data_IF_053945663067
#
_entry.id   IF_053945663067
#
_cell.length_a   1.000
_cell.length_b   1.000
_cell.length_c   1.000
_cell.angle_alpha   90.00
_cell.angle_beta   90.00
_cell.angle_gamma   90.00
#
_symmetry.space_group_name_H-M   'P 1'
#
loop_
_entity.id
_entity.type
_entity.pdbx_description
1 polymer ?
#
# COMPACT_ATOMS: atom_id res chain seq x y z
N UNK A 1 25.84 -24.50 -27.53
CA UNK A 1 26.29 -22.89 -26.62
C UNK A 1 26.43 -23.49 -25.20
N UNK A 2 27.93 -23.31 -24.76
CA UNK A 2 28.68 -23.79 -23.63
C UNK A 2 27.66 -24.47 -22.54
N UNK A 3 27.82 -25.55 -21.75
CA UNK A 3 27.26 -25.68 -20.38
C UNK A 3 27.50 -25.28 -19.25
N UNK A 4 26.67 -24.85 -18.24
CA UNK A 4 26.76 -24.24 -17.02
C UNK A 4 28.10 -24.54 -16.09
N UNK A 5 28.63 -26.29 -16.33
CA UNK A 5 29.85 -26.37 -16.17
C UNK A 5 30.98 -25.38 -16.83
N UNK A 6 30.99 -25.64 -18.48
CA UNK A 6 31.96 -25.00 -19.22
C UNK A 6 32.18 -23.58 -19.41
N UNK A 7 31.15 -22.71 -18.63
CA UNK A 7 30.48 -21.48 -18.56
C UNK A 7 31.72 -20.66 -17.32
N UNK A 8 31.65 -21.70 -16.17
CA UNK A 8 32.07 -21.84 -15.15
C UNK A 8 33.33 -22.00 -14.87
N UNK A 9 33.76 -23.02 -15.67
CA UNK A 9 35.37 -23.43 -15.87
C UNK A 9 36.09 -22.35 -16.48
N UNK A 10 35.50 -21.79 -17.26
CA UNK A 10 35.80 -20.42 -18.13
C UNK A 10 36.23 -19.31 -17.11
N UNK A 11 35.57 -19.42 -16.83
CA UNK A 11 35.53 -17.59 -15.37
C UNK A 11 36.70 -18.53 -14.37
N UNK A 12 36.70 -18.92 -13.95
CA UNK A 12 37.79 -19.61 -12.89
C UNK A 12 39.23 -19.96 -13.99
N UNK A 13 39.38 -20.12 -14.69
CA UNK A 13 40.59 -19.92 -15.47
C UNK A 13 40.87 -18.63 -15.99
N UNK A 14 39.67 -17.69 -16.04
CA UNK A 14 39.90 -16.28 -16.33
C UNK A 14 40.23 -15.69 -15.21
N UNK A 15 39.88 -16.35 -14.06
CA UNK A 15 40.66 -15.37 -12.70
C UNK A 15 41.88 -15.85 -12.43
N UNK A 16 42.51 -16.97 -12.98
CA UNK A 16 43.52 -17.36 -12.93
C UNK A 16 43.70 -18.50 -11.88
N UNK A 17 42.94 -19.56 -11.76
CA UNK A 17 42.43 -20.30 -10.44
C UNK A 17 43.33 -21.52 -11.54
N UNK A 18 44.31 -22.43 -11.52
CA UNK A 18 44.70 -23.58 -11.90
C UNK A 18 44.19 -24.96 -11.71
N UNK A 19 43.47 -24.84 -10.31
CA UNK A 19 42.19 -25.76 -9.84
C UNK A 19 41.47 -25.29 -9.60
N UNK A 20 40.29 -26.27 -9.67
CA UNK A 20 38.75 -26.37 -8.87
C UNK A 20 38.96 -26.12 -7.43
N UNK A 21 39.56 -27.31 -6.92
CA UNK A 21 39.65 -26.86 -5.62
C UNK A 21 39.86 -25.71 -4.85
N UNK A 22 41.42 -25.57 -5.03
CA UNK A 22 41.51 -24.05 -4.60
C UNK A 22 40.86 -23.17 -4.79
N UNK A 23 39.88 -22.86 -5.99
CA UNK A 23 38.65 -21.37 -6.15
C UNK A 23 37.50 -21.64 -5.34
N UNK A 24 37.21 -23.18 -5.14
CA UNK A 24 36.13 -23.71 -4.45
C UNK A 24 36.71 -23.22 -3.21
N UNK A 25 37.91 -23.55 -2.08
CA UNK A 25 38.09 -23.22 -1.14
C UNK A 25 37.99 -21.47 -0.81
N UNK A 26 38.21 -20.91 -1.72
CA UNK A 26 38.56 -19.67 -1.86
C UNK A 26 37.29 -18.48 -2.08
N UNK A 27 36.18 -19.33 -2.28
CA UNK A 27 35.19 -19.03 -2.33
C UNK A 27 34.14 -19.18 -1.56
N UNK A 28 34.35 -20.28 -0.39
CA UNK A 28 33.76 -20.98 0.58
C UNK A 28 32.86 -22.15 0.06
N UNK A 29 32.54 -22.73 -1.49
CA UNK A 29 32.08 -23.77 -1.74
C UNK A 29 32.60 -25.52 -1.40
N UNK A 30 31.44 -26.57 -1.52
CA UNK A 30 31.75 -28.03 -1.03
C UNK A 30 32.95 -27.97 -1.91
N UNK A 31 33.76 -28.94 -1.60
CA UNK A 31 35.16 -29.67 -2.29
C UNK A 31 33.92 -30.45 -3.69
N UNK A 32 34.74 -30.69 -4.66
CA UNK A 32 34.51 -31.12 -6.34
C UNK A 32 32.91 -30.10 -6.83
N UNK A 33 32.51 -28.89 -6.03
CA UNK A 33 31.41 -28.59 -6.52
C UNK A 33 31.57 -28.68 -8.26
N UNK A 34 32.41 -27.80 -8.53
CA UNK A 34 32.62 -27.60 -9.66
C UNK A 34 32.74 -28.89 -10.80
N UNK A 35 33.59 -29.72 -10.81
CA UNK A 35 33.30 -31.19 -11.83
C UNK A 35 31.75 -31.62 -11.56
N UNK A 36 30.50 -31.21 -10.30
CA UNK A 36 29.18 -31.85 -10.25
C UNK A 36 28.13 -31.08 -10.52
N UNK A 37 28.90 -29.92 -11.16
CA UNK A 37 27.73 -29.25 -11.95
C UNK A 37 27.24 -29.60 -13.13
N UNK A 38 26.13 -30.11 -13.38
CA UNK A 38 25.31 -30.61 -14.22
C UNK A 38 25.08 -29.43 -15.36
N UNK A 39 23.95 -28.94 -15.24
CA UNK A 39 23.12 -27.95 -15.99
C UNK A 39 22.76 -26.32 -15.78
N UNK A 40 23.05 -26.21 -14.59
CA UNK A 40 22.87 -25.27 -13.42
C UNK A 40 23.58 -25.10 -12.74
N UNK A 41 24.07 -23.47 -11.60
CA UNK A 41 24.85 -23.12 -10.97
C UNK A 41 23.74 -22.54 -9.73
N UNK A 42 23.28 -23.05 -8.72
CA UNK A 42 22.64 -22.68 -7.52
C UNK A 42 22.64 -21.30 -7.75
N UNK A 43 21.61 -20.66 -7.15
CA UNK A 43 21.89 -18.67 -6.68
C UNK A 43 22.78 -18.67 -5.50
N UNK A 44 22.77 -19.43 -4.51
CA UNK A 44 23.54 -19.47 -3.39
C UNK A 44 25.14 -19.19 -3.99
N UNK A 45 25.40 -20.36 -4.67
CA UNK A 45 26.42 -20.55 -5.22
C UNK A 45 27.35 -19.41 -5.74
N UNK A 46 26.18 -18.77 -6.62
CA UNK A 46 26.28 -17.52 -7.76
C UNK A 46 26.81 -16.35 -6.59
N UNK A 47 25.94 -16.22 -5.79
CA UNK A 47 26.03 -15.28 -4.65
C UNK A 47 27.57 -15.32 -3.68
N UNK A 48 27.58 -16.74 -3.43
CA UNK A 48 29.24 -16.69 -3.12
C UNK A 48 30.13 -16.58 -3.76
N UNK A 49 30.04 -16.85 -5.12
CA UNK A 49 30.90 -16.36 -6.48
C UNK A 49 31.14 -15.10 -6.34
N UNK A 50 29.90 -14.35 -6.55
CA UNK A 50 29.79 -13.08 -7.11
C UNK A 50 30.27 -12.12 -5.64
N UNK A 51 29.96 -12.42 -4.64
CA UNK A 51 30.28 -11.86 -2.97
C UNK A 51 32.19 -11.44 -2.98
N UNK A 52 32.67 -12.53 -3.45
CA UNK A 52 34.15 -12.82 -3.84
C UNK A 52 35.21 -12.23 -4.45
N UNK A 53 34.07 -12.32 -5.63
CA UNK A 53 34.20 -11.53 -7.19
C UNK A 53 33.38 -10.81 -8.23
N UNK A 54 33.07 -9.56 -7.35
CA UNK A 54 32.39 -8.69 -7.65
C UNK A 54 32.62 -8.50 -9.26
N UNK A 55 33.37 -8.71 -10.06
CA UNK A 55 33.29 -8.36 -11.70
C UNK A 55 32.90 -9.54 -12.32
N UNK A 56 32.39 -10.93 -11.75
CA UNK A 56 32.02 -11.99 -12.00
C UNK A 56 30.68 -11.37 -12.74
N UNK A 57 30.70 -11.87 -14.01
CA UNK A 57 28.39 -11.91 -14.18
C UNK A 57 27.85 -13.09 -14.22
N UNK A 58 26.66 -12.78 -13.18
CA UNK A 58 26.43 -14.62 -12.84
C UNK A 58 25.40 -15.00 -13.63
N UNK A 59 25.02 -13.83 -14.43
CA UNK A 59 23.94 -14.64 -15.97
C UNK A 59 24.89 -14.84 -16.79
N UNK A 60 26.19 -14.99 -17.07
CA UNK A 60 27.04 -15.52 -17.81
C UNK A 60 26.83 -16.94 -17.68
N UNK A 61 26.97 -17.38 -15.88
CA UNK A 61 27.46 -18.81 -15.25
C UNK A 61 26.39 -19.41 -15.42
N UNK A 62 25.30 -18.65 -15.46
CA UNK A 62 23.70 -19.07 -15.26
C UNK A 62 22.86 -19.35 -16.68
N UNK A 63 23.14 -18.73 -17.24
CA UNK A 63 22.40 -18.54 -18.78
C UNK A 63 23.07 -18.50 -19.88
N UNK A 64 24.59 -18.49 -19.66
CA UNK A 64 25.43 -17.60 -20.66
C UNK A 64 24.67 -16.16 -21.43
N UNK A 65 23.99 -15.76 -20.85
CA UNK A 65 23.94 -14.13 -21.70
C UNK A 65 24.84 -13.32 -20.40
N UNK A 66 25.58 -12.18 -21.78
CA UNK A 66 26.08 -11.16 -21.54
C UNK A 66 27.80 -11.77 -21.52
N UNK A 67 29.02 -10.46 -21.04
CA UNK A 67 30.28 -11.20 -21.07
C UNK A 67 30.63 -11.96 -19.97
N UNK A 68 31.79 -12.03 -19.85
CA UNK A 68 32.05 -12.81 -18.51
C UNK A 68 32.48 -12.54 -17.05
N UNK A 69 33.29 -10.95 -17.59
CA UNK A 69 33.83 -10.35 -16.55
C UNK A 69 32.58 -8.80 -17.32
N UNK A 70 31.60 -8.55 -16.26
CA UNK A 70 31.50 -7.84 -16.38
C UNK A 70 32.40 -5.85 -16.09
N UNK A 71 32.54 -5.30 -17.40
CA UNK A 71 33.40 -4.06 -17.61
C UNK A 71 32.95 -3.14 -16.65
N UNK A 72 33.29 -2.92 -15.70
CA UNK A 72 33.04 -2.30 -14.37
C UNK A 72 31.82 -1.38 -15.20
N UNK A 73 30.67 -1.77 -15.22
CA UNK A 73 29.39 -0.57 -15.31
C UNK A 73 28.23 -0.93 -13.90
N UNK A 74 28.57 0.18 -13.40
CA UNK A 74 27.27 0.72 -12.12
C UNK A 74 26.27 0.27 -12.86
N UNK A 75 25.41 -0.58 -12.80
CA UNK A 75 24.17 -0.63 -12.54
C UNK A 75 23.21 0.66 -12.58
N UNK A 76 23.85 1.48 -13.86
CA UNK A 76 23.20 2.59 -14.08
C UNK A 76 21.20 2.14 -12.98
N UNK A 77 20.52 2.74 -12.34
CA UNK A 77 19.89 2.14 -11.79
C UNK A 77 18.17 2.31 -12.60
N UNK A 78 17.11 1.91 -12.76
CA UNK A 78 16.68 2.12 -13.94
C UNK A 78 15.67 3.46 -14.19
N UNK A 79 15.79 4.32 -13.13
CA UNK A 79 15.05 5.63 -12.46
C UNK A 79 16.40 6.28 -13.01
N UNK A 80 17.88 6.11 -13.43
CA UNK A 80 19.11 6.99 -14.18
C UNK A 80 19.16 6.83 -15.77
N UNK A 81 18.38 5.32 -16.20
CA UNK A 81 18.30 5.23 -17.42
C UNK A 81 17.14 5.92 -18.40
N UNK A 82 15.98 6.04 -17.01
CA UNK A 82 14.62 6.84 -17.64
C UNK A 82 14.54 8.06 -17.63
N UNK A 83 15.79 8.81 -16.06
CA UNK A 83 16.12 10.30 -16.78
C UNK A 83 16.87 10.65 -17.56
N UNK A 84 17.92 9.68 -18.40
CA UNK A 84 18.17 9.85 -19.63
C UNK A 84 17.40 9.96 -21.04
N UNK A 85 16.13 9.12 -21.19
CA UNK A 85 15.31 9.44 -22.42
C UNK A 85 14.54 10.38 -21.41
N UNK A 86 14.26 11.04 -20.55
CA UNK A 86 13.66 12.07 -20.30
C UNK A 86 13.68 13.35 -20.75
N UNK A 87 15.02 13.39 -20.56
CA UNK A 87 15.96 14.10 -21.35
C UNK A 87 16.00 14.15 -22.80
N UNK A 88 16.31 13.49 -23.44
CA UNK A 88 15.77 13.36 -25.01
C UNK A 88 14.45 13.70 -25.55
N UNK A 89 13.46 13.46 -24.90
CA UNK A 89 12.10 13.72 -25.24
C UNK A 89 11.94 15.39 -25.45
N UNK A 90 12.53 15.82 -23.71
CA UNK A 90 12.47 17.42 -23.36
C UNK A 90 13.28 18.44 -24.75
N UNK A 91 14.41 17.37 -25.06
CA UNK A 91 15.13 18.52 -26.08
C UNK A 91 14.21 18.26 -27.11
N UNK A 92 13.82 17.02 -27.42
CA UNK A 92 12.70 17.35 -29.14
C UNK A 92 11.76 18.04 -28.57
N UNK A 93 11.00 18.16 -27.48
CA UNK A 93 9.93 19.24 -27.06
C UNK A 93 10.17 20.53 -27.11
N UNK A 94 11.69 20.92 -27.02
CA UNK A 94 12.39 22.34 -26.60
C UNK A 94 11.32 22.48 -24.74
N UNK A 95 11.07 22.02 -24.31
CA UNK A 95 10.73 22.71 -23.32
C UNK A 95 11.73 22.06 -22.18
N UNK A 96 11.49 22.85 -20.58
CA UNK A 96 12.41 22.42 -19.52
C UNK A 96 11.85 21.18 -18.54
N UNK A 97 12.74 20.38 -17.87
CA UNK A 97 11.94 19.73 -16.89
C UNK A 97 11.40 19.88 -16.22
N UNK A 98 11.24 21.32 -15.75
CA UNK A 98 10.70 22.00 -14.66
C UNK A 98 9.12 22.11 -15.58
N UNK A 99 9.08 23.01 -16.72
CA UNK A 99 7.70 22.98 -17.50
C UNK A 99 6.90 21.64 -17.76
N UNK A 100 8.01 20.38 -17.97
CA UNK A 100 7.39 19.34 -18.40
C UNK A 100 6.63 18.83 -17.00
N UNK A 101 7.11 19.15 -15.55
CA UNK A 101 6.46 18.61 -14.33
C UNK A 101 5.71 19.13 -14.09
N UNK A 102 5.59 20.52 -14.22
CA UNK A 102 4.27 21.27 -13.65
C UNK A 102 2.90 21.02 -14.91
N UNK A 103 3.16 21.19 -16.03
CA UNK A 103 2.44 20.88 -17.25
C UNK A 103 1.97 19.82 -16.66
N UNK A 104 2.42 18.45 -16.32
CA UNK A 104 2.34 17.12 -16.44
C UNK A 104 1.35 16.91 -14.59
N UNK A 105 1.35 17.88 -13.98
CA UNK A 105 1.16 17.34 -12.43
C UNK A 105 2.00 16.86 -11.45
N UNK A 106 3.23 16.38 -11.98
CA UNK A 106 4.22 15.14 -11.62
C UNK A 106 5.30 15.95 -10.94
N UNK A 107 5.59 15.32 -9.44
CA UNK A 107 6.49 15.52 -8.76
C UNK A 107 8.24 15.94 -9.20
N UNK A 108 9.19 17.00 -9.29
CA UNK A 108 10.09 17.49 -9.53
C UNK A 108 11.18 16.46 -9.67
N UNK A 109 11.09 15.27 -8.94
CA UNK A 109 12.06 14.25 -8.92
C UNK A 109 11.70 13.09 -9.92
N UNK A 110 10.55 13.68 -10.80
CA UNK A 110 10.29 12.49 -11.93
C UNK A 110 11.52 12.20 -12.93
N UNK A 111 11.72 10.87 -13.50
CA UNK A 111 11.27 9.75 -13.57
C UNK A 111 11.35 8.94 -12.65
N UNK A 112 10.28 8.40 -11.45
CA UNK A 112 10.12 7.28 -10.40
C UNK A 112 9.57 6.24 -11.04
N UNK A 113 10.57 5.09 -11.80
CA UNK A 113 9.85 4.13 -11.72
C UNK A 113 9.17 3.23 -10.35
N UNK A 114 8.14 2.68 -10.46
CA UNK A 114 8.11 1.20 -9.36
C UNK A 114 8.72 -0.20 -9.27
N UNK A 115 8.67 -0.43 -8.51
CA UNK A 115 9.80 -1.80 -8.24
C UNK A 115 9.69 -2.83 -9.56
N UNK A 116 8.22 -2.99 -10.31
CA UNK A 116 7.74 -3.63 -11.24
C UNK A 116 7.96 -2.81 -12.85
N UNK A 117 9.03 -2.02 -12.65
CA UNK A 117 9.81 -1.61 -14.12
C UNK A 117 8.96 -0.94 -14.95
N UNK A 118 7.58 -0.25 -14.10
CA UNK A 118 6.53 0.69 -14.75
C UNK A 118 6.43 1.56 -13.99
N UNK A 119 5.54 2.89 -14.38
CA UNK A 119 4.90 3.71 -13.64
C UNK A 119 3.96 3.57 -13.24
N UNK A 120 3.25 4.35 -11.64
CA UNK A 120 2.09 3.95 -11.33
C UNK A 120 0.94 4.73 -12.33
N UNK A 121 -0.19 4.24 -12.54
CA UNK A 121 -1.02 4.48 -12.71
C UNK A 121 -1.49 5.98 -13.35
N UNK A 122 -1.51 6.98 -11.93
CA UNK A 122 -1.98 7.75 -11.68
C UNK A 122 -0.56 8.84 -12.46
N UNK A 123 0.57 8.36 -12.49
CA UNK A 123 1.63 8.94 -12.77
C UNK A 123 1.51 8.67 -14.72
N UNK A 124 1.58 7.60 -14.76
CA UNK A 124 0.97 7.37 -16.50
C UNK A 124 0.02 8.25 -17.09
N UNK A 125 -1.13 8.28 -16.45
CA UNK A 125 -2.36 9.00 -16.58
C UNK A 125 -1.92 10.82 -16.71
N UNK A 126 -1.29 11.39 -16.12
CA UNK A 126 -0.92 12.48 -15.76
C UNK A 126 -0.01 13.19 -17.23
N UNK A 127 1.03 12.20 -17.11
CA UNK A 127 2.11 12.47 -18.23
C UNK A 127 1.33 12.34 -19.66
N UNK A 128 0.12 11.39 -19.76
CA UNK A 128 -0.56 10.98 -20.85
C UNK A 128 -1.34 11.81 -21.37
N UNK A 129 -2.10 12.55 -20.49
CA UNK A 129 -2.84 13.64 -20.35
C UNK A 129 -2.69 15.04 -20.97
N UNK A 130 -1.00 15.13 -21.19
CA UNK A 130 -0.24 16.68 -21.25
C UNK A 130 1.01 16.48 -22.34
N UNK A 131 1.51 15.31 -21.96
CA UNK A 131 2.23 14.75 -23.57
C UNK A 131 1.47 13.33 -24.45
N UNK A 132 0.70 13.08 -24.36
CA UNK A 132 0.03 12.38 -25.16
C UNK A 132 0.62 11.58 -26.13
N UNK A 133 1.51 12.08 -27.02
CA UNK A 133 2.49 11.36 -27.84
C UNK A 133 4.27 10.90 -27.04
N UNK A 134 4.09 10.98 -26.23
CA UNK A 134 5.10 10.38 -25.17
C UNK A 134 5.07 9.03 -24.52
N UNK A 135 5.88 7.88 -25.13
CA UNK A 135 5.97 6.73 -24.99
C UNK A 135 5.84 6.37 -23.66
N UNK A 136 5.21 5.83 -22.65
CA UNK A 136 5.66 5.57 -21.09
C UNK A 136 5.88 4.48 -20.51
N UNK A 137 6.60 3.30 -22.03
CA UNK A 137 7.15 1.99 -22.24
C UNK A 137 8.60 2.19 -22.47
N UNK A 138 8.89 3.03 -23.53
CA UNK A 138 9.53 3.40 -23.70
C UNK A 138 10.63 4.36 -22.87
N UNK A 139 9.86 5.54 -21.92
CA UNK A 139 10.26 6.55 -20.87
C UNK A 139 10.85 5.38 -19.26
N UNK A 140 9.56 4.14 -19.29
CA UNK A 140 10.17 3.73 -18.22
C UNK A 140 11.39 2.58 -18.34
N UNK A 141 11.38 1.48 -19.69
CA UNK A 141 12.36 0.35 -19.58
C UNK A 141 13.17 0.54 -21.07
N UNK A 142 12.31 1.42 -21.88
CA UNK A 142 13.29 1.39 -23.21
C UNK A 142 12.36 0.81 -24.69
N UNK A 143 11.42 0.03 -24.19
CA UNK A 143 10.34 -0.82 -24.75
C UNK A 143 9.74 0.27 -25.96
N UNK A 144 9.72 -0.18 -27.20
CA UNK A 144 9.34 0.26 -28.31
C UNK A 144 10.33 2.01 -28.58
N UNK A 145 9.28 2.91 -29.89
CA UNK A 145 10.39 4.30 -29.77
C UNK A 145 9.51 5.09 -29.03
N UNK A 146 10.05 6.79 -28.55
CA UNK A 146 10.36 7.72 -27.98
C UNK A 146 8.80 8.03 -28.12
N UNK A 147 8.55 8.10 -29.17
CA UNK A 147 7.15 8.67 -29.68
C UNK A 147 6.01 7.86 -30.22
N UNK A 148 4.75 7.57 -29.47
CA UNK A 148 3.50 6.68 -29.80
C UNK A 148 2.80 7.31 -30.95
N UNK A 149 2.43 6.60 -31.33
CA UNK A 149 1.29 6.32 -33.02
C UNK A 149 0.64 7.81 -32.50
N UNK A 150 -0.37 8.48 -33.10
CA UNK A 150 -1.35 9.01 -32.83
C UNK A 150 -2.97 8.08 -32.46
N UNK A 151 -3.15 6.61 -32.99
CA UNK A 151 -3.68 5.86 -32.92
C UNK A 151 -3.95 5.35 -31.51
N UNK A 152 -2.60 5.60 -30.44
CA UNK A 152 -2.69 5.13 -29.23
C UNK A 152 -2.61 6.25 -28.31
N UNK A 153 -2.55 7.38 -28.92
CA UNK A 153 -3.17 8.69 -28.03
C UNK A 153 -4.58 8.70 -27.91
N UNK A 154 -5.41 8.08 -28.66
CA UNK A 154 -6.84 8.26 -28.68
C UNK A 154 -7.37 7.26 -27.95
N UNK A 155 -6.67 6.25 -27.48
CA UNK A 155 -6.81 5.09 -26.77
C UNK A 155 -6.46 5.56 -25.13
N UNK A 156 -5.61 6.52 -24.71
CA UNK A 156 -4.91 7.09 -23.83
C UNK A 156 -5.99 7.89 -23.33
N UNK A 157 -6.63 8.41 -24.03
CA UNK A 157 -7.54 9.90 -24.10
C UNK A 157 -9.43 9.62 -23.89
N UNK A 158 -9.54 8.68 -23.15
CA UNK A 158 -10.49 7.97 -23.22
C UNK A 158 -11.33 8.14 -21.99
N UNK A 159 -12.37 7.96 -21.44
CA UNK A 159 -13.25 8.27 -19.73
C UNK A 159 -12.41 6.83 -19.83
N UNK A 160 -12.03 5.28 -19.98
CA UNK A 160 -11.65 4.70 -19.69
C UNK A 160 -10.43 4.56 -18.36
N UNK A 161 -9.39 5.35 -19.42
CA UNK A 161 -8.19 5.52 -18.50
C UNK A 161 -7.96 6.42 -17.48
N UNK A 162 -9.21 7.33 -17.63
CA UNK A 162 -10.10 8.43 -16.60
C UNK A 162 -10.38 7.44 -15.05
N UNK A 163 -11.02 6.42 -15.06
CA UNK A 163 -11.48 5.65 -13.78
C UNK A 163 -10.81 5.29 -13.26
N UNK A 164 -9.48 4.88 -13.58
CA UNK A 164 -8.04 4.30 -12.48
C UNK A 164 -7.47 5.33 -11.54
N UNK A 165 -7.22 6.77 -12.59
CA UNK A 165 -6.54 7.62 -11.29
C UNK A 165 -7.23 8.37 -10.19
N UNK A 166 -8.92 8.33 -10.72
CA UNK A 166 -9.84 8.71 -9.89
C UNK A 166 -10.11 7.90 -8.77
N UNK A 167 -10.45 6.26 -9.08
CA UNK A 167 -10.13 5.88 -8.33
C UNK A 167 -8.91 5.39 -6.97
N UNK A 168 -7.40 5.63 -7.46
CA UNK A 168 -6.50 5.81 -6.94
C UNK A 168 -6.38 7.33 -5.44
N UNK A 169 -7.05 8.15 -6.21
CA UNK A 169 -7.19 9.57 -5.45
C UNK A 169 -8.19 9.20 -4.28
N UNK A 170 -9.41 8.65 -4.91
CA UNK A 170 -10.91 7.92 -3.60
C UNK A 170 -9.77 7.38 -3.12
N UNK A 171 -8.67 6.42 -3.08
CA UNK A 171 -8.56 5.47 -2.03
C UNK A 171 -8.97 4.12 -2.54
N UNK A 172 -9.58 4.07 -3.37
CA UNK A 172 -10.84 2.72 -4.12
C UNK A 172 -10.45 2.06 -5.00
N UNK A 173 -10.30 0.73 -4.99
CA UNK A 173 -10.56 -0.20 -6.26
C UNK A 173 -11.47 0.06 -7.83
N UNK A 174 -10.91 0.05 -8.77
CA UNK A 174 -11.64 -0.23 -9.62
C UNK A 174 -12.70 -0.97 -9.71
N UNK A 175 -12.83 -2.22 -9.43
CA UNK A 175 -13.60 -3.12 -9.39
C UNK A 175 -14.63 -2.83 -8.29
N UNK A 176 -14.22 -1.99 -7.22
CA UNK A 176 -14.97 -1.27 -6.40
C UNK A 176 -15.92 0.02 -6.99
N UNK A 177 -15.61 0.64 -7.66
CA UNK A 177 -15.99 2.06 -8.48
C UNK A 177 -17.12 1.30 -9.28
N UNK A 178 -16.69 0.17 -10.38
CA UNK A 178 -17.59 -0.25 -11.34
C UNK A 178 -18.57 -1.17 -10.49
N UNK A 179 -18.42 -1.29 -9.56
CA UNK A 179 -19.69 -2.23 -8.41
C UNK A 179 -20.59 -1.50 -7.96
N UNK A 180 -20.11 -0.25 -7.59
CA UNK A 180 -20.71 0.88 -6.95
C UNK A 180 -21.60 1.86 -7.71
N UNK A 181 -21.00 1.66 -9.06
CA UNK A 181 -21.63 3.20 -10.41
C UNK A 181 -22.75 1.30 -11.18
N UNK A 182 -22.57 0.07 -10.54
CA UNK A 182 -23.45 -0.68 -11.00
C UNK A 182 -23.37 -1.05 -12.67
N UNK A 183 -22.31 -1.30 -12.65
CA UNK A 183 -21.55 -1.92 -14.36
C UNK A 183 -22.05 -3.19 -14.24
N UNK A 184 -22.11 -3.44 -15.39
CA UNK A 184 -22.19 -4.91 -15.38
C UNK A 184 -20.79 -5.76 -15.53
N UNK A 185 -19.55 -5.18 -15.64
CA UNK A 185 -18.32 -5.97 -15.55
C UNK A 185 -17.49 -5.16 -14.60
N UNK A 186 -16.78 -5.92 -13.72
CA UNK A 186 -15.76 -5.64 -13.00
C UNK A 186 -14.41 -5.22 -13.66
N UNK A 187 -14.57 -5.42 -14.61
CA UNK A 187 -12.71 -5.09 -15.46
C UNK A 187 -13.24 -3.98 -16.57
N UNK A 188 -12.61 -2.81 -16.40
CA UNK A 188 -12.41 -1.43 -17.02
C UNK A 188 -12.02 -1.54 -18.70
N UNK A 189 -11.54 -3.00 -19.16
CA UNK A 189 -10.92 -3.21 -20.19
C UNK A 189 -12.26 -3.54 -21.58
N UNK A 190 -13.71 -4.13 -20.50
CA UNK A 190 -14.54 -4.71 -20.86
C UNK A 190 -15.87 -3.48 -21.15
N UNK A 191 -15.67 -2.44 -20.46
CA UNK A 191 -16.57 -0.87 -20.91
C UNK A 191 -16.63 -1.02 -22.36
N UNK A 192 -18.07 0.03 -23.13
CA UNK A 192 -18.22 0.12 -24.12
C UNK A 192 -16.79 1.76 -24.42
N UNK A 193 -16.48 1.53 -25.63
CA UNK A 193 -15.55 3.14 -26.12
C UNK A 193 -16.55 4.22 -25.78
N UNK A 194 -17.35 4.30 -25.60
CA UNK A 194 -18.44 5.51 -25.12
C UNK A 194 -19.26 5.40 -24.00
N UNK A 195 -18.86 5.75 -23.03
CA UNK A 195 -20.27 5.64 -21.88
C UNK A 195 -21.86 5.87 -22.03
N UNK A 196 -22.90 4.94 -21.21
CA UNK A 196 -23.96 5.48 -21.31
C UNK A 196 -24.31 6.58 -20.95
N UNK A 197 -25.64 6.63 -21.11
CA UNK A 197 -26.21 8.15 -19.99
C UNK A 197 -26.58 7.11 -18.56
N UNK A 198 -26.91 5.76 -18.70
CA UNK A 198 -27.18 4.94 -17.39
C UNK A 198 -26.48 5.02 -17.09
N UNK A 199 -25.04 4.53 -16.98
CA UNK A 199 -23.57 4.60 -16.77
C UNK A 199 -22.92 5.96 -15.87
N UNK A 200 -23.81 6.64 -16.91
CA UNK A 200 -22.87 8.25 -16.58
C UNK A 200 -23.73 8.88 -15.51
N UNK A 201 -24.95 8.21 -15.18
CA UNK A 201 -26.07 8.89 -14.58
C UNK A 201 -25.32 7.94 -12.68
N UNK A 202 -25.33 6.53 -13.24
CA UNK A 202 -25.21 5.53 -12.09
C UNK A 202 -23.70 6.49 -11.54
N UNK A 203 -22.75 6.72 -12.20
CA UNK A 203 -21.62 7.18 -11.78
C UNK A 203 -21.37 8.85 -10.97
N UNK A 204 -22.63 9.88 -11.35
CA UNK A 204 -22.94 11.06 -10.82
C UNK A 204 -23.99 10.69 -8.87
N UNK A 205 -24.16 9.59 -9.37
CA UNK A 205 -24.96 9.39 -7.94
C UNK A 205 -24.10 8.33 -6.90
N UNK A 206 -22.83 7.96 -7.60
CA UNK A 206 -22.21 7.02 -6.45
C UNK A 206 -20.99 8.11 -6.31
N UNK A 207 -20.84 8.59 -7.17
CA UNK A 207 -19.41 9.36 -6.36
C UNK A 207 -19.80 11.20 -7.22
N UNK A 208 -21.12 11.82 -6.47
CA UNK A 208 -21.29 13.73 -7.29
C UNK A 208 -19.87 14.53 -7.23
N UNK A 209 -18.79 13.75 -6.69
CA UNK A 209 -17.47 14.75 -6.25
C UNK A 209 -16.48 14.21 -7.72
N UNK A 210 -17.06 13.78 -8.97
CA UNK A 210 -15.99 13.43 -9.92
C UNK A 210 -17.30 14.23 -10.86
N UNK A 211 -16.00 15.00 -11.41
CA UNK A 211 -16.53 15.91 -12.81
C UNK A 211 -16.94 15.13 -14.05
N UNK A 212 -18.32 14.84 -14.45
CA UNK A 212 -18.44 14.06 -15.26
C UNK A 212 -17.90 14.43 -16.51
N UNK A 213 -17.87 15.98 -16.73
CA UNK A 213 -17.39 16.58 -18.28
C UNK A 213 -15.41 16.21 -18.27
N UNK A 214 -14.78 16.13 -16.95
CA UNK A 214 -13.54 15.54 -17.15
C UNK A 214 -13.63 14.23 -17.45
N UNK A 215 -14.12 13.10 -16.96
CA UNK A 215 -14.36 12.05 -17.28
C UNK A 215 -15.11 11.54 -18.49
N UNK A 216 -15.62 12.41 -18.81
CA UNK A 216 -15.88 12.50 -20.91
C UNK A 216 -14.83 12.51 -21.75
N UNK A 217 -14.34 13.90 -21.41
CA UNK A 217 -13.55 14.63 -22.60
C UNK A 217 -12.19 14.55 -21.73
N UNK A 218 -12.30 14.98 -20.76
CA UNK A 218 -10.49 15.00 -20.17
C UNK A 218 -10.56 16.44 -19.96
N UNK A 219 -11.72 17.40 -20.22
CA UNK A 219 -11.40 18.71 -19.74
C UNK A 219 -11.69 19.48 -18.13
N UNK A 220 -11.43 20.15 -17.90
CA UNK A 220 -11.45 20.55 -16.65
C UNK A 220 -10.82 19.78 -15.50
N UNK A 221 -11.35 20.11 -13.95
CA UNK A 221 -10.47 18.96 -13.22
C UNK A 221 -11.22 18.04 -12.80
N UNK A 222 -10.38 17.04 -12.31
CA UNK A 222 -10.65 15.64 -12.08
C UNK A 222 -12.53 15.63 -11.02
N UNK A 223 -12.66 17.14 -9.95
CA UNK A 223 -13.44 16.80 -9.34
C UNK A 223 -14.11 18.24 -9.58
N UNK A 224 -15.45 18.07 -9.04
CA UNK A 224 -15.67 19.62 -8.86
C UNK A 224 -15.50 20.51 -7.84
N UNK A 225 -15.51 21.70 -8.37
CA UNK A 225 -14.86 22.67 -7.47
C UNK A 225 -15.40 22.90 -6.38
N UNK A 226 -16.79 22.82 -6.24
CA UNK A 226 -17.63 22.74 -5.06
C UNK A 226 -18.04 21.64 -4.24
N UNK A 227 -16.89 20.87 -4.68
CA UNK A 227 -17.40 19.80 -3.51
C UNK A 227 -16.00 19.24 -3.33
N UNK A 228 -15.47 20.31 -2.53
CA UNK A 228 -13.91 19.94 -1.78
C UNK A 228 -14.80 19.88 -0.09
N UNK A 229 -15.77 20.20 0.00
CA UNK A 229 -16.65 20.47 1.44
C UNK A 229 -17.95 19.30 1.60
N UNK A 230 -17.84 18.60 0.23
CA UNK A 230 -18.85 17.49 1.37
C UNK A 230 -18.39 16.07 0.92
N UNK A 231 -17.34 15.51 0.77
CA UNK A 231 -16.89 14.10 0.73
C UNK A 231 -17.80 13.28 2.16
N UNK A 232 -19.04 12.76 1.50
CA UNK A 232 -19.82 11.52 2.45
C UNK A 232 -18.87 9.89 1.32
N UNK A 233 -17.48 10.15 1.49
CA UNK A 233 -17.07 8.96 1.30
C UNK A 233 -17.59 7.88 2.23
N UNK A 234 -18.62 7.49 2.68
CA UNK A 234 -19.16 6.07 2.87
C UNK A 234 -18.16 5.07 3.75
N UNK A 235 -16.94 5.24 3.30
CA UNK A 235 -15.79 4.84 3.69
C UNK A 235 -14.65 5.16 4.45
N UNK A 236 -14.12 4.95 5.65
CA UNK A 236 -13.05 5.61 6.21
C UNK A 236 -12.55 4.56 6.74
N UNK A 237 -10.77 4.72 7.01
CA UNK A 237 -10.06 4.23 6.85
C UNK A 237 -9.37 4.40 8.44
N UNK A 238 -10.09 3.30 8.90
CA UNK A 238 -9.68 3.58 10.61
C UNK A 238 -8.44 2.86 11.35
N UNK A 239 -7.48 3.38 12.06
CA UNK A 239 -6.10 2.89 12.90
C UNK A 239 -6.94 1.44 13.58
N UNK A 240 -5.62 0.56 13.02
CA UNK A 240 -5.90 -0.93 13.59
C UNK A 240 -4.70 -1.27 14.38
N UNK A 241 -5.02 -1.29 16.23
CA UNK A 241 -4.04 -1.44 17.20
C UNK A 241 -4.06 -3.14 17.24
N UNK A 242 -2.86 -3.46 16.41
CA UNK A 242 -2.88 -5.11 16.78
C UNK A 242 -2.29 -5.36 18.55
N UNK A 243 -1.98 -6.25 19.45
CA UNK A 243 -1.97 -6.72 20.26
C UNK A 243 -0.27 -5.92 20.79
N UNK A 244 0.08 -6.37 20.10
CA UNK A 244 1.86 -6.31 19.74
C UNK A 244 1.98 -4.95 19.94
N UNK A 245 1.10 -3.59 19.13
CA UNK A 245 1.25 -2.20 19.58
C UNK A 245 0.63 -1.45 20.80
N UNK A 246 0.38 -2.09 21.58
CA UNK A 246 -0.42 -1.74 22.75
C UNK A 246 0.36 -0.90 23.77
N UNK A 247 1.33 -1.26 23.91
CA UNK A 247 2.64 -0.59 24.78
C UNK A 247 2.86 0.98 23.74
N UNK A 248 3.12 0.93 22.59
CA UNK A 248 2.88 2.16 21.96
C UNK A 248 1.42 3.02 21.53
N UNK A 249 0.34 2.14 21.65
CA UNK A 249 -0.89 2.93 22.12
C UNK A 249 -1.16 3.87 23.40
N UNK A 250 -0.98 2.89 24.01
CA UNK A 250 -0.69 3.95 25.70
C UNK A 250 -0.10 4.99 26.11
N UNK A 251 0.95 5.00 24.98
CA UNK A 251 1.97 6.73 25.08
C UNK A 251 1.77 7.55 23.76
N UNK A 252 1.22 7.04 23.30
CA UNK A 252 0.75 7.41 21.71
C UNK A 252 -0.52 7.71 21.07
N UNK A 253 -1.35 7.72 21.80
CA UNK A 253 -3.20 7.93 21.85
C UNK A 253 -3.23 9.12 20.91
N UNK A 254 -2.43 10.13 21.32
CA UNK A 254 -2.60 11.59 21.33
C UNK A 254 -1.57 12.01 20.07
N UNK A 255 -0.68 11.15 19.95
CA UNK A 255 0.28 11.39 18.74
C UNK A 255 -0.77 11.34 16.96
N UNK A 256 -0.57 12.35 16.30
CA UNK A 256 -1.19 12.45 15.26
C UNK A 256 -0.24 11.14 14.33
N UNK A 257 1.04 11.43 14.30
CA UNK A 257 2.14 10.77 13.79
C UNK A 257 1.97 9.77 14.08
N UNK A 258 2.02 8.93 15.39
CA UNK A 258 2.15 7.42 15.90
C UNK A 258 0.90 6.96 14.93
N UNK A 259 -0.40 7.65 15.63
CA UNK A 259 -1.24 6.70 14.96
C UNK A 259 -1.79 6.85 13.44
N UNK A 260 -1.12 7.74 12.36
CA UNK A 260 -0.84 7.71 11.27
C UNK A 260 0.17 6.63 10.77
N UNK A 261 1.25 6.12 11.72
CA UNK A 261 1.69 4.97 11.62
C UNK A 261 1.19 3.52 11.37
N UNK A 262 -0.03 3.63 12.16
CA UNK A 262 -0.45 2.22 12.38
C UNK A 262 -1.16 1.92 11.43
N UNK A 263 -1.08 0.36 11.06
CA UNK A 263 -1.91 -0.09 10.18
C UNK A 263 -3.36 0.07 9.84
N UNK A 264 -4.02 0.30 8.87
CA UNK A 264 -5.60 0.77 8.71
C UNK A 264 -6.30 -0.28 8.22
N UNK A 265 -7.76 -0.25 8.83
CA UNK A 265 -9.12 -1.24 8.37
C UNK A 265 -10.23 -0.23 7.56
N UNK A 266 -10.69 -0.90 6.29
CA UNK A 266 -11.53 -0.27 5.94
C UNK A 266 -13.10 -0.29 7.05
N UNK A 267 -13.68 1.34 6.85
CA UNK A 267 -14.86 0.42 7.59
C UNK A 267 -16.48 1.66 7.10
N UNK A 268 -17.53 1.24 6.74
CA UNK A 268 -18.65 2.42 6.27
C UNK A 268 -19.23 2.53 6.99
N UNK A 269 -19.03 4.03 7.31
CA UNK A 269 -19.52 4.99 8.62
C UNK A 269 -20.19 6.39 7.85
N UNK A 270 -20.83 7.20 8.24
CA UNK A 270 -21.10 8.64 7.48
C UNK A 270 -21.18 9.56 8.39
N UNK A 271 -20.47 9.12 9.74
CA UNK A 271 -20.73 10.72 10.98
C UNK A 271 -19.25 10.97 10.88
N UNK A 272 -18.75 12.02 10.94
CA UNK A 272 -17.39 12.70 11.24
C UNK A 272 -16.30 12.11 12.20
N UNK A 273 -16.93 11.03 13.32
CA UNK A 273 -16.49 10.92 14.90
C UNK A 273 -15.01 9.98 14.81
N UNK A 274 -13.99 10.47 15.62
CA UNK A 274 -13.29 9.62 15.77
C UNK A 274 -13.23 8.19 15.69
N UNK A 275 -12.41 7.24 15.27
CA UNK A 275 -12.69 5.41 15.59
C UNK A 275 -11.39 5.19 15.26
N UNK A 276 -11.33 4.14 16.49
CA UNK A 276 -9.95 3.23 16.17
C UNK A 276 -10.50 1.78 16.42
N UNK A 277 -9.44 0.95 15.61
CA UNK A 277 -9.92 -0.92 15.99
C UNK A 277 -8.73 -0.91 16.75
N UNK A 278 -8.87 -2.12 17.57
CA UNK A 278 -8.40 -2.86 18.45
C UNK A 278 -8.70 -4.40 18.21
N UNK A 279 -7.58 -5.20 17.93
CA UNK A 279 -7.06 -6.43 17.94
C UNK A 279 -7.25 -7.22 19.66
N UNK A 280 -8.43 -7.95 19.66
CA UNK A 280 -8.79 -8.34 21.18
C UNK A 280 -7.59 -9.39 21.66
N UNK A 281 -7.47 -9.22 22.55
CA UNK A 281 -6.12 -9.52 23.61
C UNK A 281 -7.12 -10.36 24.98
N UNK A 282 -6.55 -11.74 24.59
CA UNK A 282 -7.72 -12.52 26.08
C UNK A 282 -8.67 -13.05 26.09
N UNK A 283 -9.16 -13.93 27.14
CA UNK A 283 -10.43 -14.61 27.11
C UNK A 283 -11.31 -13.76 27.80
N UNK A 284 -10.94 -13.03 28.48
CA UNK A 284 -11.94 -12.12 29.66
C UNK A 284 -13.55 -11.80 28.71
N UNK A 285 -13.51 -11.72 28.01
CA UNK A 285 -15.08 -11.15 27.07
C UNK A 285 -15.34 -12.13 26.88
N UNK A 286 -14.64 -13.69 26.65
CA UNK A 286 -15.22 -14.79 25.97
C UNK A 286 -15.99 -15.49 27.13
N UNK A 287 -17.40 -15.46 27.28
CA UNK A 287 -18.31 -16.62 27.84
C UNK A 287 -18.67 -17.42 27.18
N UNK A 288 -18.69 -18.04 25.88
CA UNK A 288 -18.89 -18.84 25.19
C UNK A 288 -19.92 -18.62 24.29
N UNK A 289 -20.90 -17.83 24.50
CA UNK A 289 -21.56 -17.32 24.00
C UNK A 289 -21.29 -16.72 22.83
N UNK A 290 -22.87 -16.32 21.74
CA UNK A 290 -22.87 -15.71 20.54
C UNK A 290 -22.03 -14.12 20.69
N UNK A 291 -22.34 -13.63 21.16
CA UNK A 291 -21.79 -11.98 21.82
C UNK A 291 -20.33 -12.21 22.29
N UNK A 292 -19.78 -13.41 22.65
CA UNK A 292 -18.20 -12.99 23.02
C UNK A 292 -17.67 -12.31 22.48
N UNK A 293 -16.56 -12.02 22.76
CA UNK A 293 -15.20 -11.32 22.53
C UNK A 293 -14.00 -11.85 22.60
N UNK A 294 -13.53 -13.25 21.17
CA UNK A 294 -12.81 -13.95 21.37
C UNK A 294 -11.21 -12.94 21.06
N UNK A 295 -9.82 -13.94 21.29
CA UNK A 295 -8.94 -13.57 21.18
C UNK A 295 -8.75 -13.10 19.87
N UNK A 296 -8.14 -11.99 19.26
CA UNK A 296 -7.49 -12.22 18.04
C UNK A 296 -9.05 -11.62 16.97
N UNK A 297 -10.02 -11.53 17.42
CA UNK A 297 -11.28 -10.98 17.27
C UNK A 297 -10.93 -9.00 17.01
N UNK A 298 -11.62 -8.24 16.02
CA UNK A 298 -11.31 -7.29 15.62
C UNK A 298 -12.66 -6.23 16.07
N UNK A 299 -12.07 -4.99 17.17
CA UNK A 299 -13.59 -4.39 17.95
C UNK A 299 -13.05 -3.43 16.87
N UNK A 300 -14.21 -2.58 16.65
CA UNK A 300 -14.25 -0.97 15.75
C UNK A 300 -14.80 -0.17 17.12
N UNK A 301 -14.06 0.59 17.69
CA UNK A 301 -14.32 1.85 18.71
C UNK A 301 -14.86 3.45 18.27
N UNK A 302 -15.60 3.34 18.76
CA UNK A 302 -15.44 5.20 19.12
C UNK A 302 -15.10 6.10 19.84
N UNK A 303 -14.08 6.63 19.72
CA UNK A 303 -13.82 7.50 20.50
C UNK A 303 -14.67 8.41 21.73
N UNK A 304 -14.56 8.02 22.55
CA UNK A 304 -15.63 9.10 23.78
C UNK A 304 -14.78 10.33 23.68
N UNK A 305 -15.65 11.74 23.44
CA UNK A 305 -14.69 12.83 23.87
C UNK A 305 -14.76 13.27 25.76
N UNK A 306 -13.67 13.60 25.85
CA UNK A 306 -13.43 13.88 27.43
C UNK A 306 -14.43 14.65 28.10
N UNK A 307 -15.09 15.34 27.41
CA UNK A 307 -16.23 16.06 27.99
C UNK A 307 -17.81 15.52 28.35
N UNK A 308 -17.72 14.48 27.55
CA UNK A 308 -19.04 13.29 27.62
C UNK A 308 -18.79 12.22 28.77
N UNK A 309 -17.82 12.10 29.15
CA UNK A 309 -17.22 11.57 29.95
C UNK A 309 -16.99 12.28 31.45
N UNK A 310 -16.79 13.21 31.55
CA UNK A 310 -16.92 14.26 32.49
C UNK A 310 -17.91 14.72 32.97
N UNK A 311 -19.03 15.20 31.91
CA UNK A 311 -20.13 15.20 32.39
C UNK A 311 -21.57 13.76 32.59
N UNK A 312 -20.77 13.00 33.08
CA UNK A 312 -21.66 11.85 33.18
C UNK A 312 -22.66 11.49 32.09
N UNK A 313 -22.52 12.02 30.98
CA UNK A 313 -22.68 12.05 29.52
C UNK A 313 -22.73 10.57 28.79
N UNK A 314 -22.26 9.27 29.59
CA UNK A 314 -21.45 8.40 28.97
C UNK A 314 -22.57 7.28 28.74
N UNK A 315 -23.17 6.67 27.69
CA UNK A 315 -24.08 5.48 27.57
C UNK A 315 -24.21 4.54 27.89
N UNK A 316 -23.94 3.85 29.04
CA UNK A 316 -23.55 2.48 29.71
C UNK A 316 -24.13 1.32 29.35
N UNK A 317 -25.15 1.37 29.57
CA UNK A 317 -26.13 0.17 29.22
C UNK A 317 -26.42 -0.65 28.33
N UNK A 318 -25.74 -1.89 28.67
CA UNK A 318 -25.63 -2.73 27.32
C UNK A 318 -24.33 -2.56 26.22
N UNK A 319 -23.73 -1.74 26.68
CA UNK A 319 -21.96 -1.28 25.72
C UNK A 319 -21.31 -2.05 26.49
N UNK A 320 -20.07 -2.15 25.43
CA UNK A 320 -18.64 -2.67 25.65
C UNK A 320 -17.54 -1.08 25.38
N UNK A 321 -16.48 -1.18 26.08
CA UNK A 321 -15.51 -0.20 25.71
C UNK A 321 -14.36 -0.63 25.63
N UNK A 322 -13.55 -0.15 25.27
CA UNK A 322 -12.11 -0.05 25.33
C UNK A 322 -11.96 0.95 25.98
N UNK A 323 -10.71 0.59 27.45
CA UNK A 323 -10.53 1.29 28.78
C UNK A 323 -8.80 1.58 28.81
N UNK A 324 -8.47 2.92 27.89
CA UNK A 324 -6.86 3.06 28.30
C UNK A 324 -6.95 3.39 29.16
N UNK A 325 -6.08 2.73 29.83
CA UNK A 325 -5.36 2.60 31.49
C UNK A 325 -4.41 3.07 31.28
N UNK A 326 -3.54 3.30 33.07
CA UNK A 326 -2.26 3.89 32.74
C UNK A 326 -1.06 2.65 32.55
N UNK A 327 -1.98 1.26 33.17
CA UNK A 327 -1.36 0.02 33.44
C UNK A 327 -1.76 -0.99 31.95
N UNK A 328 -2.40 -0.41 30.84
CA UNK A 328 -2.53 -1.45 29.59
C UNK A 328 -4.03 -1.00 29.46
N UNK A 329 -4.56 -1.88 28.70
CA UNK A 329 -5.48 -1.78 27.52
C UNK A 329 -6.52 -2.69 27.63
N UNK A 330 -8.21 -2.27 28.02
CA UNK A 330 -8.83 -3.53 29.03
C UNK A 330 -10.12 -3.15 27.68
N UNK A 331 -10.52 -4.46 27.21
CA UNK A 331 -12.03 -4.68 26.70
C UNK A 331 -12.74 -4.97 27.96
N UNK A 332 -13.89 -4.28 28.49
CA UNK A 332 -15.15 -4.27 29.53
C UNK A 332 -16.15 -4.15 29.32
N UNK A 333 -17.06 -3.87 29.80
CA UNK A 333 -18.41 -3.63 30.26
C UNK A 333 -18.50 -2.75 31.38
N UNK A 334 -18.85 -1.22 31.11
CA UNK A 334 -19.43 -0.82 32.27
C UNK A 334 -20.28 -0.64 32.69
N UNK A 335 -20.08 -0.91 34.30
CA UNK A 335 -22.00 -1.33 35.28
C UNK A 335 -22.27 -0.33 35.93
N UNK A 336 -20.59 0.76 36.31
CA UNK A 336 -20.81 1.87 36.77
C UNK A 336 -20.11 3.17 36.60
N UNK A 337 -20.28 4.28 36.88
CA UNK A 337 -19.23 5.39 36.74
C UNK A 337 -19.63 6.28 37.90
N UNK A 338 -19.10 6.44 38.49
CA UNK A 338 -19.28 7.47 40.01
C UNK A 338 -18.33 8.18 39.61
N UNK A 339 -18.97 9.47 39.28
CA UNK A 339 -18.71 11.11 39.50
C UNK A 339 -18.06 11.55 40.53
N UNK A 340 -18.36 11.08 41.63
CA UNK A 340 -18.10 11.53 43.05
C UNK A 340 -17.24 11.08 43.66
N UNK A 341 -16.60 9.48 43.82
CA UNK A 341 -15.81 9.14 44.08
C UNK A 341 -14.38 9.06 42.95
N UNK A 342 -14.72 9.25 42.01
CA UNK A 342 -13.69 9.26 40.54
C UNK A 342 -13.58 7.85 40.17
N UNK A 343 -14.67 6.90 40.23
CA UNK A 343 -14.54 5.20 40.25
C UNK A 343 -15.12 5.09 38.79
N UNK A 344 -14.64 3.96 38.67
CA UNK A 344 -15.42 3.30 37.03
C UNK A 344 -15.12 1.56 37.40
N UNK A 345 -16.38 1.21 37.61
CA UNK A 345 -16.70 -0.25 37.88
C UNK A 345 -16.87 -1.15 36.33
N UNK A 346 -15.73 -2.05 36.39
CA UNK A 346 -16.19 -2.68 35.00
C UNK A 346 -16.16 -4.46 35.06
N UNK A 347 -16.65 -4.70 34.42
CA UNK A 347 -16.98 -6.18 34.79
C UNK A 347 -17.02 -6.40 33.20
N UNK A 348 -16.50 -8.15 33.51
CA UNK A 348 -16.07 -9.33 32.33
C UNK A 348 -17.66 -9.93 31.87
N UNK A 349 -17.44 -10.45 30.74
CA UNK A 349 -18.47 -11.36 30.08
C UNK A 349 -18.08 -12.77 30.69
N UNK A 350 -16.96 -13.06 30.78
CA UNK A 350 -16.09 -14.40 30.89
C UNK A 350 -16.50 -14.47 32.87
N UNK A 351 -17.55 -15.45 33.48
CA UNK A 351 -17.39 -15.28 35.41
C UNK A 351 -16.36 -15.38 36.12
N UNK A 352 -15.04 -16.28 35.20
CA UNK A 352 -13.96 -16.47 35.99
C UNK A 352 -13.22 -15.40 36.62
N UNK A 353 -13.14 -13.89 36.00
CA UNK A 353 -12.66 -12.84 36.10
C UNK A 353 -13.75 -11.87 37.20
N UNK A 354 -13.13 -11.36 38.20
CA UNK A 354 -14.42 -10.60 38.88
C UNK A 354 -13.93 -9.07 38.78
N UNK A 355 -15.38 -8.19 38.44
CA UNK A 355 -15.39 -7.11 38.44
C UNK A 355 -13.77 -6.59 39.10
N UNK A 356 -13.58 -5.66 38.75
CA UNK A 356 -12.28 -4.39 38.56
C UNK A 356 -12.83 -3.29 38.84
N UNK A 357 -12.34 -2.57 39.47
CA UNK A 357 -12.72 -0.87 40.07
C UNK A 357 -11.73 -0.14 39.61
N UNK A 358 -11.90 1.17 38.60
CA UNK A 358 -10.46 1.99 38.37
C UNK A 358 -10.72 3.13 39.06
N UNK A 359 -9.51 3.30 38.80
CA UNK A 359 -9.56 5.48 38.97
C UNK A 359 -9.64 6.05 37.92
N UNK A 360 -10.59 6.71 37.74
CA UNK A 360 -11.25 7.66 36.57
C UNK A 360 -9.94 8.57 36.01
N UNK A 361 -9.60 8.76 37.11
CA UNK A 361 -8.09 9.95 37.15
C UNK A 361 -6.78 8.85 36.44
N UNK A 362 -6.55 7.54 35.82
CA UNK A 362 -5.87 6.98 35.84
C UNK A 362 -6.18 6.20 34.64
N UNK A 363 -7.38 6.67 33.79
CA UNK A 363 -8.15 6.43 32.21
C UNK A 363 -7.84 7.77 31.27
N UNK A 364 -6.89 7.28 30.63
CA UNK A 364 -6.37 8.37 29.66
C UNK A 364 -7.80 8.08 28.26
N UNK A 365 -8.16 7.47 28.05
CA UNK A 365 -8.98 7.37 26.75
C UNK A 365 -10.64 6.24 27.06
N UNK A 366 -11.72 6.74 26.79
CA UNK A 366 -12.50 5.63 27.02
C UNK A 366 -12.85 5.48 24.94
N UNK A 367 -13.10 4.06 24.73
CA UNK A 367 -14.15 4.32 23.34
C UNK A 367 -15.38 3.09 23.41
N UNK A 368 -16.16 3.51 22.84
CA UNK A 368 -17.39 2.40 22.68
C UNK A 368 -17.34 1.58 22.07
N UNK A 369 -17.23 0.42 22.14
CA UNK A 369 -17.46 -0.70 20.69
C UNK A 369 -18.62 -0.46 20.02
N UNK A 370 -18.56 -0.02 18.57
CA UNK A 370 -19.53 0.22 17.62
C UNK A 370 -19.72 -1.54 17.02
N UNK A 371 -19.05 -2.21 16.73
CA UNK A 371 -18.96 -3.30 16.00
C UNK A 371 -17.55 -4.38 16.27
N UNK A 372 -17.55 -5.04 16.31
CA UNK A 372 -17.31 -6.47 16.17
C UNK A 372 -16.79 -7.48 14.83
N UNK A 373 -15.65 -7.51 14.44
CA UNK A 373 -14.74 -8.41 13.74
C UNK A 373 -15.06 -9.48 13.68
N UNK A 374 -15.87 -10.85 13.89
CA UNK A 374 -15.29 -12.55 14.33
C UNK A 374 -13.54 -12.78 13.55
N UNK A 375 -13.13 -13.29 13.95
CA UNK A 375 -11.59 -13.66 14.19
C UNK A 375 -12.09 -15.13 12.90
N UNK A 376 -12.00 -15.05 11.06
CA UNK A 376 -12.24 -15.82 10.55
C UNK A 376 -11.01 -17.11 10.70
#
# INVERSE_FOLDING_TARGET
>A
MNSAYERLKAVIIALGYTSNEKFEDTVGLGHGFVSRITNRVSSKSLQAITRKFPQVNPSYIRTGMGEMFISSPIKVSENENAKTRLREYLKYKGITKREFCDKADVASNFPIIGKNGVFTARVSYRVNSKFPDLNMDWLANGAGEMLQPEANIEKFNNYKSRIAPFCTEMGISTTFFLRKCKSYTSAISRLPDMPSETFLKNISLAYPQLNLNWLKTGEGKMFNDDIKSNINSSVSFVPLVPQMAYAGYLSGYADDVYISSLPTIPIVKEDKEKYVAFEVSGDSMDDGSSRAYQNGDIVICKVCPDYMVKSNGLHIDGKEYIIVHKEGILLKRIIDLDMNNGKLILRSFNPTYRDLELDLADVKQLLVVEYQQKRK
#
